data_IF_623417317152
#
_entry.id   IF_623417317152
#
_cell.length_a   1.000
_cell.length_b   1.000
_cell.length_c   1.000
_cell.angle_alpha   90.00
_cell.angle_beta   90.00
_cell.angle_gamma   90.00
#
_symmetry.space_group_name_H-M   'P 1'
#
loop_
_entity.id
_entity.type
_entity.pdbx_description
1 polymer ?
#
# COMPACT_ATOMS: atom_id res chain seq x y z
N UNK A 1 79.29 -4.32 -0.43
CA UNK A 1 79.42 -3.03 -0.96
C UNK A 1 78.04 -2.90 -2.33
N UNK A 2 77.87 -1.84 -2.38
CA UNK A 2 77.66 -0.61 -1.61
C UNK A 2 76.21 0.06 -1.86
N UNK A 3 76.17 0.79 -0.33
CA UNK A 3 75.87 2.04 -0.35
C UNK A 3 75.86 3.04 -1.03
N UNK A 4 74.47 3.99 -0.85
CA UNK A 4 74.57 5.28 -0.60
C UNK A 4 73.28 5.55 -0.06
N UNK A 5 72.83 6.92 0.73
CA UNK A 5 72.09 7.11 1.56
C UNK A 5 70.68 8.42 1.06
N UNK A 6 69.50 8.47 1.60
CA UNK A 6 68.15 9.31 1.21
C UNK A 6 68.85 10.80 1.99
N UNK A 7 67.50 11.47 2.57
CA UNK A 7 66.41 11.82 1.97
C UNK A 7 65.17 12.95 1.50
N UNK A 8 64.40 12.71 1.40
CA UNK A 8 63.39 14.13 1.74
C UNK A 8 62.33 14.05 2.74
N UNK A 9 62.05 14.80 3.36
CA UNK A 9 61.20 14.33 4.31
C UNK A 9 60.41 15.35 4.52
N UNK A 10 58.94 15.03 4.06
CA UNK A 10 58.14 15.84 4.58
C UNK A 10 56.28 15.08 4.81
N UNK A 11 56.65 14.83 6.11
CA UNK A 11 55.64 14.52 7.12
C UNK A 11 54.79 15.75 7.18
N UNK A 12 53.16 15.97 7.22
CA UNK A 12 52.35 15.88 8.23
C UNK A 12 51.79 15.06 7.97
N UNK A 13 50.50 14.46 9.19
CA UNK A 13 49.70 13.02 8.69
C UNK A 13 48.43 14.38 9.22
N UNK A 14 47.33 14.62 8.18
CA UNK A 14 46.06 14.69 8.62
C UNK A 14 44.98 13.55 8.72
N UNK A 15 45.33 12.91 9.72
CA UNK A 15 44.02 12.35 10.18
C UNK A 15 42.63 11.32 9.84
N UNK A 16 43.17 10.23 9.52
CA UNK A 16 42.68 8.80 9.39
C UNK A 16 41.89 8.77 10.05
N UNK A 17 40.19 9.68 10.29
CA UNK A 17 38.90 8.50 11.22
C UNK A 17 39.26 7.22 10.51
N UNK A 18 39.03 6.24 11.37
CA UNK A 18 38.63 4.80 11.59
C UNK A 18 37.07 4.71 11.26
N UNK A 19 36.93 4.26 9.64
CA UNK A 19 35.28 4.15 9.55
C UNK A 19 35.65 3.10 8.11
N UNK A 20 33.97 2.39 7.98
CA UNK A 20 34.06 1.42 7.09
C UNK A 20 33.83 2.29 5.81
N UNK A 21 33.60 3.39 5.60
CA UNK A 21 33.60 4.61 4.49
C UNK A 21 35.23 4.35 3.38
N UNK A 22 36.01 3.86 3.71
CA UNK A 22 37.69 3.62 3.10
C UNK A 22 37.60 1.86 1.89
N UNK A 23 36.69 1.40 2.42
CA UNK A 23 36.66 -0.29 1.31
C UNK A 23 36.25 0.15 0.16
N UNK A 24 36.85 -0.19 -0.74
CA UNK A 24 36.57 -0.36 -2.22
C UNK A 24 35.11 -0.87 -2.40
N UNK A 25 33.92 -0.47 -2.61
CA UNK A 25 32.66 -1.08 -2.73
C UNK A 25 31.94 -0.48 -4.29
N UNK A 26 31.54 -1.80 -5.49
CA UNK A 26 31.08 -1.30 -6.66
C UNK A 26 29.78 -0.32 -6.49
N UNK A 27 29.65 0.05 -7.70
CA UNK A 27 28.75 1.36 -7.80
C UNK A 27 27.36 1.28 -7.32
N UNK A 28 26.89 0.18 -7.32
CA UNK A 28 25.45 -0.37 -7.16
C UNK A 28 25.00 -0.03 -5.79
N UNK A 29 26.13 -0.55 -4.64
CA UNK A 29 26.10 -0.84 -3.49
C UNK A 29 25.85 1.11 -2.87
N UNK A 30 26.42 2.07 -3.92
CA UNK A 30 26.41 3.38 -3.48
C UNK A 30 24.75 4.13 -3.54
N UNK A 31 24.27 3.39 -4.82
CA UNK A 31 22.99 3.92 -5.36
C UNK A 31 21.64 3.34 -4.32
N UNK A 32 22.04 2.05 -3.22
CA UNK A 32 21.13 2.21 -2.46
C UNK A 32 21.22 2.18 -0.97
N UNK A 33 21.91 3.25 -1.12
CA UNK A 33 22.84 3.95 0.26
C UNK A 33 23.20 5.08 0.18
N UNK A 34 22.36 6.27 -0.60
CA UNK A 34 22.99 7.48 -0.43
C UNK A 34 23.39 8.54 0.87
N UNK A 35 22.88 8.16 1.69
CA UNK A 35 22.95 8.86 3.02
C UNK A 35 24.94 8.67 3.40
N UNK A 36 25.49 7.66 2.84
CA UNK A 36 26.34 7.45 3.42
C UNK A 36 28.09 7.87 2.68
N UNK A 37 27.42 8.88 1.36
CA UNK A 37 28.45 9.10 0.47
C UNK A 37 28.10 10.30 -0.18
N UNK A 38 26.89 10.83 -0.18
CA UNK A 38 26.73 12.14 -0.83
C UNK A 38 27.30 12.97 -0.01
N UNK A 39 28.46 13.66 -0.50
CA UNK A 39 29.43 15.04 -0.45
C UNK A 39 28.24 16.06 -0.24
N UNK A 40 28.14 17.01 1.00
CA UNK A 40 27.06 17.92 0.49
C UNK A 40 27.46 18.81 -1.12
N UNK A 41 26.30 18.77 -1.67
CA UNK A 41 26.52 19.75 -3.08
C UNK A 41 25.55 20.73 -3.44
N UNK A 42 26.27 21.80 -3.00
CA UNK A 42 25.22 23.17 -2.99
C UNK A 42 24.23 23.48 -3.74
N UNK A 43 24.53 23.35 -5.18
CA UNK A 43 23.23 23.11 -5.84
C UNK A 43 22.15 22.21 -5.46
N UNK A 44 22.25 21.42 -5.04
CA UNK A 44 21.28 20.21 -4.67
C UNK A 44 20.89 20.41 -3.77
N UNK A 45 21.24 20.73 -2.42
CA UNK A 45 20.89 21.24 -1.09
C UNK A 45 19.74 22.95 -1.58
N UNK A 46 20.22 23.73 -2.24
CA UNK A 46 19.21 24.82 -2.64
C UNK A 46 18.34 24.41 -3.16
N UNK A 47 18.20 23.52 -4.28
CA UNK A 47 17.04 23.01 -5.22
C UNK A 47 16.72 22.15 -4.39
N UNK A 48 16.51 21.65 -3.53
CA UNK A 48 15.73 20.73 -1.91
C UNK A 48 15.24 21.56 -1.41
N UNK A 49 15.95 22.61 -1.02
CA UNK A 49 14.93 23.92 -0.26
C UNK A 49 13.88 24.65 -1.27
N UNK A 50 14.47 24.60 -2.47
CA UNK A 50 13.08 25.23 -3.24
C UNK A 50 12.24 24.59 -3.71
N UNK A 51 12.63 23.40 -4.07
CA UNK A 51 11.02 21.99 -3.58
C UNK A 51 10.23 22.15 -2.47
N UNK A 52 11.14 22.51 -1.25
CA UNK A 52 10.41 22.27 0.17
C UNK A 52 9.75 23.50 -0.14
N UNK A 53 10.39 24.29 -0.27
CA UNK A 53 9.34 25.64 -0.10
C UNK A 53 8.27 25.97 -1.20
N UNK A 54 8.62 25.43 -2.34
CA UNK A 54 7.33 25.38 -3.22
C UNK A 54 6.29 24.52 -2.52
N UNK A 55 6.61 23.35 -2.48
CA UNK A 55 5.55 21.64 -1.67
C UNK A 55 4.84 22.54 -0.75
N UNK A 56 5.74 23.54 0.12
CA UNK A 56 4.86 24.49 1.52
C UNK A 56 4.05 25.29 0.78
N UNK A 57 4.67 26.04 0.16
CA UNK A 57 3.69 27.16 -0.42
C UNK A 57 2.36 26.70 -1.16
N UNK A 58 2.75 25.65 -2.04
CA UNK A 58 1.26 24.86 -2.72
C UNK A 58 0.47 24.29 -1.61
N UNK A 59 0.71 23.53 -0.42
CA UNK A 59 0.11 23.33 0.70
C UNK A 59 -0.53 24.58 1.28
N UNK A 60 -0.18 25.60 1.53
CA UNK A 60 -0.33 27.01 2.13
C UNK A 60 -2.17 27.59 1.26
N UNK A 61 -1.31 27.15 -0.19
CA UNK A 61 -2.44 28.02 -1.50
C UNK A 61 -3.40 26.67 -1.29
N UNK A 62 -3.46 25.49 -1.54
CA UNK A 62 -4.52 24.45 -0.72
C UNK A 62 -5.14 24.83 0.23
N UNK A 63 -4.72 24.81 1.54
CA UNK A 63 -5.19 25.58 2.93
C UNK A 63 -5.99 27.01 2.45
N UNK A 64 -5.33 27.31 2.13
CA UNK A 64 -6.36 29.07 1.60
C UNK A 64 -7.19 28.69 0.90
N UNK A 65 -7.17 28.18 -0.33
CA UNK A 65 -8.28 27.89 -1.26
C UNK A 65 -9.19 26.67 -1.07
N UNK A 66 -8.96 25.99 0.31
CA UNK A 66 -9.80 25.44 0.96
C UNK A 66 -10.70 26.20 2.20
N UNK A 67 -9.63 26.94 2.88
CA UNK A 67 -10.59 27.80 3.98
C UNK A 67 -11.49 28.69 3.15
N UNK A 68 -11.36 29.10 1.75
CA UNK A 68 -12.84 30.17 1.37
C UNK A 68 -13.42 28.70 0.69
N UNK A 69 -13.16 27.96 1.02
CA UNK A 69 -14.35 26.72 0.52
C UNK A 69 -14.72 26.55 1.35
N UNK A 70 -14.31 26.59 3.06
CA UNK A 70 -14.74 26.13 4.34
C UNK A 70 -15.52 27.42 4.55
N UNK A 71 -15.33 28.70 4.92
CA UNK A 71 -15.78 29.79 4.97
C UNK A 71 -17.34 29.88 4.60
N UNK A 72 -17.54 29.45 3.33
CA UNK A 72 -18.99 28.82 2.46
C UNK A 72 -19.57 27.69 3.01
N UNK A 73 -18.82 26.73 3.81
CA UNK A 73 -19.64 25.36 3.86
C UNK A 73 -19.42 25.08 5.69
N UNK A 74 -19.07 26.34 6.63
CA UNK A 74 -19.32 26.22 7.75
C UNK A 74 -20.65 27.14 8.12
N UNK A 75 -21.92 26.42 7.82
CA UNK A 75 -22.95 26.46 8.10
C UNK A 75 -23.78 24.87 8.03
N UNK A 76 -23.41 24.18 8.67
CA UNK A 76 -24.10 23.26 9.36
C UNK A 76 -22.87 22.12 10.03
N UNK A 77 -22.32 22.31 11.14
CA UNK A 77 -21.94 20.64 12.01
C UNK A 77 -21.90 21.77 13.66
N UNK A 78 -22.51 21.26 14.83
CA UNK A 78 -22.74 19.67 14.74
C UNK A 78 -24.03 20.09 16.08
N UNK A 79 -24.25 18.95 16.25
CA UNK A 79 -24.80 17.79 17.44
C UNK A 79 -23.32 18.81 18.99
N UNK A 80 -23.62 18.78 20.09
CA UNK A 80 -23.03 19.43 20.47
C UNK A 80 -22.18 18.70 21.22
N UNK A 81 -20.80 19.13 21.34
CA UNK A 81 -19.70 19.03 21.93
C UNK A 81 -18.88 20.47 22.04
N UNK A 82 -18.31 20.69 23.10
CA UNK A 82 -17.50 22.49 23.71
C UNK A 82 -16.08 21.81 23.84
N UNK A 83 -15.41 22.55 23.10
CA UNK A 83 -13.57 22.77 23.45
C UNK A 83 -13.74 24.51 23.06
N UNK A 84 -13.34 25.15 24.48
CA UNK A 84 -13.09 26.38 24.19
C UNK A 84 -11.98 26.63 23.46
N UNK A 85 -11.24 27.22 22.51
CA UNK A 85 -10.27 27.89 22.18
C UNK A 85 -9.96 29.19 21.83
N UNK A 86 -10.28 30.30 22.17
CA UNK A 86 -9.49 31.41 22.13
C UNK A 86 -9.88 32.19 20.54
N UNK A 87 -10.96 33.24 20.10
CA UNK A 87 -10.73 34.03 19.01
C UNK A 87 -10.03 35.07 19.16
N UNK A 88 -8.99 35.25 18.60
CA UNK A 88 -8.20 36.37 18.40
C UNK A 88 -8.84 36.85 16.96
N UNK A 89 -9.56 37.82 17.40
CA UNK A 89 -10.24 38.77 16.68
C UNK A 89 -8.69 40.02 15.90
N UNK A 90 -8.51 39.83 14.83
CA UNK A 90 -8.30 41.19 13.98
C UNK A 90 -8.32 41.06 12.55
N UNK A 91 -8.40 42.05 12.07
CA UNK A 91 -7.59 43.03 10.96
C UNK A 91 -7.59 42.49 9.69
N UNK A 92 -8.08 42.46 8.44
CA UNK A 92 -7.93 42.75 7.28
C UNK A 92 -9.26 43.57 6.63
N UNK A 93 -10.43 43.34 6.84
CA UNK A 93 -11.60 43.69 6.21
C UNK A 93 -11.83 44.85 6.40
N UNK A 94 -11.27 46.19 7.08
CA UNK A 94 -11.44 47.69 7.16
C UNK A 94 -10.73 48.30 6.35
N UNK A 95 -9.60 48.07 5.93
CA UNK A 95 -8.56 48.74 5.01
C UNK A 95 -9.20 49.37 3.53
N UNK A 96 -9.67 48.20 2.90
CA UNK A 96 -10.18 47.77 1.83
C UNK A 96 -11.54 48.61 1.74
N UNK A 97 -12.51 48.61 2.73
CA UNK A 97 -13.59 49.32 2.68
C UNK A 97 -13.32 50.91 3.20
N UNK A 98 -12.43 51.52 3.91
CA UNK A 98 -12.02 52.83 4.18
C UNK A 98 -11.29 53.39 2.83
N UNK A 99 -10.57 52.29 1.99
CA UNK A 99 -10.06 52.99 0.78
C UNK A 99 -11.30 53.10 -0.52
N UNK A 100 -12.31 52.20 -0.74
CA UNK A 100 -12.84 52.84 -1.20
C UNK A 100 -13.98 54.02 -0.91
N UNK A 101 -14.21 54.23 0.38
CA UNK A 101 -15.40 55.36 0.71
C UNK A 101 -14.43 56.47 0.19
N UNK A 102 -12.99 56.45 0.66
CA UNK A 102 -12.09 57.61 0.03
C UNK A 102 -12.13 58.05 -1.34
N UNK A 103 -12.11 56.93 -2.08
CA UNK A 103 -11.79 57.15 -3.48
C UNK A 103 -13.65 57.45 -3.83
N UNK A 104 -14.64 57.32 -3.72
CA UNK A 104 -15.87 57.62 -4.05
C UNK A 104 -16.17 59.09 -3.62
N UNK A 105 -15.32 59.86 -2.24
CA UNK A 105 -15.68 61.16 -1.76
C UNK A 105 -15.25 61.52 -2.70
N UNK A 106 -13.83 61.38 -3.13
CA UNK A 106 -12.68 62.31 -3.97
C UNK A 106 -13.31 62.53 -5.65
N UNK A 107 -14.27 61.58 -5.89
CA UNK A 107 -15.13 61.97 -6.97
C UNK A 107 -16.14 62.16 -7.37
N UNK A 108 -17.01 62.49 -6.02
CA UNK A 108 -18.13 63.29 -6.00
C UNK A 108 -17.83 65.05 -5.99
N UNK A 109 -16.51 65.12 -4.52
CA UNK A 109 -15.83 66.41 -4.56
C UNK A 109 -15.45 67.11 -5.87
N UNK A 110 -14.83 66.50 -6.82
CA UNK A 110 -14.56 66.89 -8.45
C UNK A 110 -15.22 67.13 -8.95
N UNK A 111 -16.26 66.04 -9.22
CA UNK A 111 -17.94 66.39 -9.71
C UNK A 111 -18.79 67.69 -9.70
N UNK A 112 -18.55 68.18 -8.57
CA UNK A 112 -19.61 69.33 -7.99
C UNK A 112 -18.51 70.23 -8.02
N UNK A 113 -17.79 70.35 -8.02
CA UNK A 113 -16.40 71.40 -8.46
C UNK A 113 -16.87 72.11 -10.13
N UNK A 114 -17.49 71.05 -10.87
CA UNK A 114 -16.99 71.30 -12.26
C UNK A 114 -18.73 72.06 -12.16
N UNK A 115 -19.54 71.54 -11.69
CA UNK A 115 -20.87 72.06 -12.03
C UNK A 115 -21.29 73.67 -11.28
N UNK A 116 -20.83 73.92 -9.77
CA UNK A 116 -20.53 75.13 -9.47
C UNK A 116 -20.09 75.96 -10.54
N UNK A 117 -18.89 76.37 -11.35
CA UNK A 117 -18.27 77.04 -12.27
C UNK A 117 -18.99 77.47 -12.88
N UNK A 118 -20.03 76.40 -13.46
CA UNK A 118 -20.86 76.77 -14.79
C UNK A 118 -21.91 77.92 -14.26
N UNK A 119 -22.61 77.89 -13.10
CA UNK A 119 -24.03 78.25 -12.59
C UNK A 119 -23.27 80.79 -12.49
N UNK A 120 -21.72 80.05 -11.88
CA UNK A 120 -21.11 81.82 -11.82
C UNK A 120 -21.14 82.40 -12.78
N UNK A 121 -20.89 81.97 -14.06
CA UNK A 121 -21.15 83.14 -15.51
C UNK A 121 -21.99 83.14 -16.12
N UNK A 122 -23.12 82.70 -15.49
CA UNK A 122 -25.25 82.99 -16.08
C UNK A 122 -25.29 84.04 -15.39
N UNK A 123 -25.09 83.96 -14.29
CA UNK A 123 -25.80 85.10 -13.26
C UNK A 123 -25.25 86.98 -13.81
N UNK A 124 -24.51 86.61 -13.81
CA UNK A 124 -23.58 88.23 -15.20
C UNK A 124 -24.57 88.92 -16.01
N UNK A 125 -25.23 87.93 -16.68
CA UNK A 125 -26.00 88.58 -17.89
C UNK A 125 -27.68 88.94 -17.35
N UNK A 126 -28.67 88.72 -16.50
CA UNK A 126 -29.45 88.45 -16.38
C UNK A 126 -29.62 89.51 -15.16
N UNK A 127 -29.28 90.08 -14.59
CA UNK A 127 -28.94 91.53 -14.22
C UNK A 127 -28.90 92.68 -15.37
N UNK A 128 -28.64 92.72 -15.93
CA UNK A 128 -28.24 93.77 -17.38
C UNK A 128 -29.43 93.73 -17.93
N UNK A 129 -30.30 92.51 -17.96
CA UNK A 129 -31.72 92.68 -18.30
C UNK A 129 -32.90 93.26 -18.05
N UNK A 130 -32.79 92.96 -16.62
CA UNK A 130 -34.03 93.71 -16.03
C UNK A 130 -34.03 95.11 -15.64
N UNK A 131 -32.69 95.63 -15.74
CA UNK A 131 -32.62 97.63 -15.85
C UNK A 131 -33.06 97.99 -17.13
N UNK A 132 -33.26 97.56 -18.32
CA UNK A 132 -33.53 97.92 -19.74
C UNK A 132 -35.07 97.96 -20.07
N UNK A 133 -35.69 97.54 -19.07
CA UNK A 133 -37.55 97.50 -19.28
C UNK A 133 -38.50 98.75 -18.33
N UNK A 134 -37.69 99.58 -18.42
CA UNK A 134 -38.35 100.88 -17.53
C UNK A 134 -37.93 101.83 -17.90
N UNK A 135 -38.62 102.24 -19.21
CA UNK A 135 -38.95 103.55 -19.64
C UNK A 135 -40.33 103.65 -20.91
N UNK A 136 -40.62 104.99 -20.72
CA UNK A 136 -41.75 105.30 -21.49
C UNK A 136 -43.20 104.55 -21.75
N UNK A 137 -43.78 105.17 -20.90
CA UNK A 137 -45.16 106.07 -21.66
C UNK A 137 -45.98 105.68 -22.65
N UNK A 138 -47.70 105.67 -23.06
CA UNK A 138 -48.08 106.79 -22.56
C UNK A 138 -49.60 106.39 -22.12
N UNK A 139 -50.27 106.71 -21.31
CA UNK A 139 -51.48 107.98 -21.84
C UNK A 139 -52.32 107.15 -22.91
N UNK A 140 -54.32 107.97 -22.90
CA UNK A 140 -55.02 108.59 -22.06
C UNK A 140 -55.81 107.66 -21.42
N UNK A 141 -57.64 108.46 -21.03
CA UNK A 141 -58.04 109.64 -21.61
C UNK A 141 -58.88 110.01 -20.08
N UNK A 142 -59.23 111.37 -20.28
CA UNK A 142 -60.16 112.21 -19.29
C UNK A 142 -61.11 112.57 -19.95
N UNK A 143 -62.38 113.28 -19.57
CA UNK A 143 -62.38 114.67 -19.02
C UNK A 143 -63.85 114.76 -18.20
N UNK A 144 -63.68 115.72 -17.21
CA UNK A 144 -64.40 116.86 -16.87
C UNK A 144 -65.52 117.29 -16.99
N UNK A 145 -66.22 117.62 -16.17
CA UNK A 145 -65.80 119.83 -15.82
C UNK A 145 -67.00 119.63 -14.86
N UNK A 146 -66.67 121.20 -13.64
CA UNK A 146 -66.85 121.39 -12.55
C UNK A 146 -68.58 121.89 -12.15
N UNK A 147 -68.70 122.28 -11.06
CA UNK A 147 -69.68 122.84 -10.77
C UNK A 147 -70.95 124.39 -11.36
N UNK A 148 -72.00 124.28 -10.92
CA UNK A 148 -73.09 125.24 -10.97
C UNK A 148 -74.13 125.11 -10.01
N UNK A 149 -74.76 126.47 -9.73
CA UNK A 149 -75.45 126.81 -9.26
C UNK A 149 -76.57 126.16 -7.95
N UNK A 150 -76.94 127.25 -6.63
CA UNK A 150 -77.57 126.98 -5.69
C UNK A 150 -79.54 126.70 -6.06
N UNK A 151 -80.22 126.19 -4.91
CA UNK A 151 -81.94 126.60 -5.07
C UNK A 151 -82.13 125.28 -5.25
N UNK A 152 -82.66 124.52 -3.65
CA UNK A 152 -83.38 123.33 -3.63
C UNK A 152 -83.39 122.66 -2.59
N UNK A 153 -82.62 122.30 -1.86
CA UNK A 153 -82.76 121.74 -0.44
C UNK A 153 -84.30 121.34 0.13
N UNK A 154 -84.31 120.15 0.84
CA UNK A 154 -85.00 119.91 1.50
C UNK A 154 -86.20 118.57 1.87
N UNK A 155 -86.12 118.50 0.32
CA UNK A 155 -87.28 117.33 -0.21
C UNK A 155 -87.06 116.17 -0.66
N UNK A 156 -85.66 116.46 -1.69
CA UNK A 156 -85.22 114.70 -2.28
C UNK A 156 -84.21 114.24 -1.67
N UNK A 157 -83.16 114.71 -0.47
CA UNK A 157 -82.52 114.32 0.67
C UNK A 157 -83.33 112.73 1.34
N UNK A 158 -84.15 113.12 2.06
CA UNK A 158 -84.74 112.19 2.78
C UNK A 158 -85.17 111.35 1.75
N UNK A 159 -85.56 111.19 0.32
CA UNK A 159 -85.29 110.10 -0.32
C UNK A 159 -84.04 109.36 -0.75
N UNK A 160 -83.23 110.37 -1.37
CA UNK A 160 -82.23 109.20 -1.47
C UNK A 160 -81.71 108.80 -0.11
N UNK A 161 -81.55 109.27 1.11
CA UNK A 161 -81.12 108.56 2.53
C UNK A 161 -81.91 107.21 2.65
N UNK A 162 -83.01 107.18 2.58
CA UNK A 162 -84.04 105.92 2.41
C UNK A 162 -83.60 104.90 1.49
N UNK A 163 -83.11 105.22 0.39
CA UNK A 163 -82.94 104.74 -0.81
C UNK A 163 -81.30 103.88 -0.31
N UNK A 164 -80.93 104.53 0.17
CA UNK A 164 -79.41 104.10 0.54
C UNK A 164 -79.51 103.46 1.67
N UNK A 165 -80.29 103.05 2.77
CA UNK A 165 -80.62 102.51 3.93
C UNK A 165 -80.85 101.02 3.18
N UNK A 166 -81.60 101.18 2.18
CA UNK A 166 -82.74 99.84 1.81
C UNK A 166 -81.31 99.06 1.06
N UNK A 167 -80.65 100.04 -0.05
CA UNK A 167 -79.40 99.26 -0.63
C UNK A 167 -78.32 98.79 0.58
N UNK A 168 -77.68 99.61 1.46
CA UNK A 168 -77.47 99.08 2.82
C UNK A 168 -77.62 97.90 3.35
N UNK A 169 -78.88 98.02 3.62
CA UNK A 169 -79.30 96.59 4.11
C UNK A 169 -79.32 95.63 2.76
N UNK A 170 -79.84 95.84 1.93
CA UNK A 170 -79.65 94.89 1.17
C UNK A 170 -78.14 94.29 0.66
N UNK A 171 -76.73 95.21 0.66
CA UNK A 171 -75.40 94.72 0.55
C UNK A 171 -75.13 93.68 2.17
N UNK A 172 -75.86 94.48 2.82
CA UNK A 172 -75.22 93.34 3.49
C UNK A 172 -76.27 92.20 3.98
N UNK A 173 -77.27 92.12 3.41
CA UNK A 173 -77.85 91.11 3.64
C UNK A 173 -77.22 89.97 2.35
N UNK A 174 -77.07 90.25 1.12
CA UNK A 174 -76.12 89.70 -0.25
C UNK A 174 -74.44 89.26 0.82
N UNK A 175 -73.72 90.14 1.37
CA UNK A 175 -72.49 89.91 2.53
C UNK A 175 -73.02 88.63 3.06
N UNK A 176 -74.20 88.73 3.86
CA UNK A 176 -73.96 87.32 4.85
C UNK A 176 -74.35 86.47 3.90
N UNK A 177 -75.37 86.33 3.37
CA UNK A 177 -75.68 85.12 1.93
C UNK A 177 -74.02 84.54 1.14
N UNK A 178 -73.61 85.98 0.77
CA UNK A 178 -71.90 85.32 0.49
C UNK A 178 -71.14 84.70 1.54
N UNK A 179 -71.19 85.01 2.75
CA UNK A 179 -70.18 84.60 3.71
C UNK A 179 -70.43 83.19 3.90
N UNK A 180 -71.80 82.49 3.73
CA UNK A 180 -72.90 81.34 4.24
C UNK A 180 -72.37 81.00 3.34
N UNK A 181 -72.78 81.30 1.89
CA UNK A 181 -72.21 80.40 0.82
C UNK A 181 -70.66 80.10 0.69
N UNK A 182 -69.52 81.18 1.09
CA UNK A 182 -68.10 80.75 1.22
C UNK A 182 -68.19 79.74 2.49
N UNK A 183 -68.64 79.10 3.27
CA UNK A 183 -68.22 78.51 4.08
C UNK A 183 -68.71 77.26 4.35
N UNK A 184 -70.11 77.44 3.15
CA UNK A 184 -70.57 76.08 3.14
C UNK A 184 -69.77 75.41 1.78
N UNK A 185 -69.20 76.31 0.86
CA UNK A 185 -67.81 75.89 -0.25
C UNK A 185 -66.65 75.57 0.61
N UNK A 186 -66.47 76.09 1.52
CA UNK A 186 -65.11 75.44 2.20
C UNK A 186 -65.27 74.34 3.23
N UNK A 187 -66.60 73.94 3.91
CA UNK A 187 -67.22 72.51 4.18
C UNK A 187 -67.21 71.73 3.22
N UNK A 188 -67.60 71.67 2.18
CA UNK A 188 -67.89 71.03 1.39
C UNK A 188 -66.46 70.33 0.53
N UNK A 189 -65.28 71.56 0.45
CA UNK A 189 -64.42 71.25 -0.12
C UNK A 189 -63.25 70.30 0.94
N UNK A 190 -63.26 70.59 2.03
CA UNK A 190 -63.07 70.00 3.43
C UNK A 190 -63.80 68.52 3.37
N UNK A 191 -65.22 68.05 3.15
CA UNK A 191 -65.41 67.24 2.85
C UNK A 191 -65.04 66.16 1.71
N UNK A 192 -64.53 66.92 0.91
CA UNK A 192 -63.89 66.03 -0.96
C UNK A 192 -62.62 66.19 -0.54
N UNK A 193 -61.90 66.56 0.24
CA UNK A 193 -60.43 66.26 0.62
C UNK A 193 -60.65 64.90 1.95
N UNK A 194 -61.41 64.65 2.82
CA UNK A 194 -61.62 63.76 3.83
C UNK A 194 -61.73 62.44 2.77
N UNK A 195 -63.08 62.94 2.13
CA UNK A 195 -62.97 61.36 1.30
C UNK A 195 -62.20 60.99 0.27
N UNK A 196 -61.66 62.33 -0.32
CA UNK A 196 -60.09 61.76 -1.29
C UNK A 196 -59.19 61.19 -0.53
N UNK A 197 -58.92 61.43 0.31
CA UNK A 197 -58.09 61.04 1.73
C UNK A 197 -57.88 59.92 2.14
N UNK A 198 -59.47 59.17 2.35
CA UNK A 198 -59.55 58.01 2.52
C UNK A 198 -60.12 57.09 1.34
N UNK A 199 -60.18 57.58 0.02
CA UNK A 199 -59.81 56.20 -1.05
C UNK A 199 -58.33 56.38 -1.22
N UNK A 200 -57.68 57.26 -0.92
CA UNK A 200 -56.07 56.88 -0.65
C UNK A 200 -55.68 56.30 0.05
N UNK A 201 -56.17 56.75 1.57
CA UNK A 201 -55.61 55.18 2.25
C UNK A 201 -56.02 53.94 2.06
N UNK A 202 -57.29 53.73 1.37
CA UNK A 202 -57.80 52.44 0.83
C UNK A 202 -57.06 52.26 -0.28
N UNK A 203 -56.63 52.99 -1.36
CA UNK A 203 -55.83 52.28 -2.22
C UNK A 203 -54.53 51.85 -2.11
N UNK A 204 -53.89 52.94 -1.31
CA UNK A 204 -52.53 52.66 -0.66
C UNK A 204 -52.02 51.10 0.03
N UNK A 205 -53.39 51.30 0.74
CA UNK A 205 -53.58 49.59 1.84
C UNK A 205 -53.88 48.69 0.87
N UNK A 206 -54.61 48.64 -0.25
CA UNK A 206 -54.76 47.73 -1.11
C UNK A 206 -54.05 46.92 -2.04
N UNK A 207 -52.80 48.19 -2.28
CA UNK A 207 -51.37 48.50 -3.14
C UNK A 207 -50.10 47.30 -1.93
N UNK A 208 -50.57 47.82 -1.20
CA UNK A 208 -49.44 47.09 0.20
C UNK A 208 -50.17 45.45 0.19
N UNK A 209 -51.04 45.61 0.30
CA UNK A 209 -51.70 44.08 0.25
C UNK A 209 -51.03 43.14 -1.11
N UNK A 210 -51.50 43.80 -2.30
CA UNK A 210 -50.74 43.49 -3.12
C UNK A 210 -49.33 43.09 -3.75
N UNK A 211 -48.74 43.94 -3.04
CA UNK A 211 -47.21 44.32 -3.23
C UNK A 211 -46.63 42.93 -2.07
N UNK A 212 -47.48 43.02 -0.95
CA UNK A 212 -47.12 41.68 0.27
C UNK A 212 -47.26 40.48 -0.36
N UNK A 213 -48.34 39.94 -1.19
CA UNK A 213 -48.85 39.30 -1.83
C UNK A 213 -48.30 38.30 -3.29
N UNK A 214 -47.69 39.52 -3.55
CA UNK A 214 -46.53 39.04 -5.09
C UNK A 214 -45.43 39.26 -4.44
N UNK A 215 -44.70 39.39 -3.14
CA UNK A 215 -43.34 39.62 -2.64
C UNK A 215 -43.25 37.70 -1.76
N UNK A 216 -44.80 37.41 -1.62
CA UNK A 216 -44.66 35.83 -0.76
C UNK A 216 -44.73 35.07 -2.37
N UNK A 217 -45.27 35.08 -3.17
CA UNK A 217 -45.44 34.28 -4.35
C UNK A 217 -44.02 34.17 -4.92
N UNK A 218 -43.20 35.56 -4.80
CA UNK A 218 -41.78 35.61 -5.51
C UNK A 218 -40.69 34.71 -4.44
N UNK A 219 -41.12 34.39 -3.75
CA UNK A 219 -40.41 34.00 -2.48
C UNK A 219 -40.86 32.28 -2.65
N UNK A 220 -42.30 32.17 -2.71
CA UNK A 220 -42.33 30.80 -2.67
C UNK A 220 -41.57 30.13 -4.18
N UNK A 221 -41.70 30.83 -5.21
CA UNK A 221 -40.72 30.95 -6.62
C UNK A 221 -39.46 30.34 -6.59
N UNK A 222 -39.27 31.61 -6.06
CA UNK A 222 -37.51 31.11 -5.06
C UNK A 222 -36.97 30.25 -4.83
N UNK A 223 -37.60 29.52 -4.28
CA UNK A 223 -37.77 28.36 -3.06
C UNK A 223 -37.78 27.19 -3.99
N UNK A 224 -39.12 26.65 -4.56
CA UNK A 224 -39.65 25.81 -5.46
C UNK A 224 -38.42 25.63 -6.33
N UNK A 225 -37.76 26.97 -7.46
CA UNK A 225 -36.65 26.53 -8.29
C UNK A 225 -35.44 26.08 -7.53
N UNK A 226 -35.05 26.89 -6.09
CA UNK A 226 -33.84 26.08 -5.43
C UNK A 226 -34.03 24.50 -5.17
N UNK A 227 -35.45 24.64 -4.93
CA UNK A 227 -35.25 22.87 -4.22
C UNK A 227 -35.21 21.63 -5.60
N UNK A 228 -35.79 22.40 -6.70
CA UNK A 228 -35.56 21.75 -8.22
C UNK A 228 -34.12 21.61 -8.54
N UNK A 229 -33.54 22.64 -8.13
CA UNK A 229 -32.00 22.75 -8.92
C UNK A 229 -30.99 22.15 -7.90
N UNK A 230 -31.85 21.64 -6.38
CA UNK A 230 -31.00 20.88 -5.65
C UNK A 230 -31.44 19.42 -5.86
N UNK A 231 -32.53 19.50 -6.01
CA UNK A 231 -32.95 17.87 -6.52
C UNK A 231 -32.12 17.38 -8.03
N UNK A 232 -32.07 18.50 -9.00
CA UNK A 232 -31.24 18.22 -9.94
C UNK A 232 -29.92 17.51 -10.05
N UNK A 233 -28.68 18.69 -9.25
CA UNK A 233 -27.67 18.56 -8.56
C UNK A 233 -27.94 16.88 -7.74
N UNK A 234 -28.91 16.41 -6.85
CA UNK A 234 -28.98 15.61 -6.04
C UNK A 234 -28.39 14.04 -7.29
N UNK A 235 -29.56 14.47 -8.14
CA UNK A 235 -29.61 13.35 -8.95
C UNK A 235 -28.16 13.28 -10.48
N UNK A 236 -27.50 14.38 -10.71
CA UNK A 236 -26.41 14.17 -11.01
C UNK A 236 -25.69 13.98 -10.24
N UNK A 237 -25.36 13.79 -9.02
CA UNK A 237 -23.88 13.30 -8.15
C UNK A 237 -24.20 12.04 -8.03
N UNK A 238 -25.45 11.63 -7.91
CA UNK A 238 -26.07 10.22 -7.74
C UNK A 238 -25.49 9.46 -9.16
N UNK A 239 -26.10 10.28 -10.24
CA UNK A 239 -25.74 9.41 -11.39
C UNK A 239 -24.01 9.43 -11.54
N UNK A 240 -23.44 10.23 -11.23
CA UNK A 240 -21.85 10.30 -11.31
C UNK A 240 -21.36 9.44 -10.26
N UNK A 241 -21.86 9.36 -9.19
CA UNK A 241 -21.27 7.85 -8.35
C UNK A 241 -21.62 6.66 -8.82
N UNK A 242 -22.92 6.68 -9.58
CA UNK A 242 -23.12 4.63 -10.32
C UNK A 242 -22.26 4.94 -11.47
N UNK A 243 -21.54 5.58 -12.31
CA UNK A 243 -21.19 5.65 -12.80
C UNK A 243 -19.52 5.28 -12.47
N UNK A 244 -18.51 6.33 -11.45
CA UNK A 244 -18.01 6.14 -10.88
C UNK A 244 -17.61 4.38 -10.34
N UNK A 245 -18.69 4.27 -9.78
CA UNK A 245 -18.95 2.54 -9.28
C UNK A 245 -19.11 1.64 -10.23
N UNK A 246 -19.28 1.91 -11.65
CA UNK A 246 -19.16 1.30 -12.77
C UNK A 246 -18.04 1.09 -13.13
N UNK A 247 -17.30 2.02 -13.11
CA UNK A 247 -15.41 1.93 -13.50
C UNK A 247 -14.66 1.24 -12.55
N UNK A 248 -14.89 1.47 -10.81
CA UNK A 248 -14.60 0.61 -9.81
C UNK A 248 -14.57 -0.65 -10.06
N UNK A 249 -15.72 -1.09 -10.23
CA UNK A 249 -16.33 -2.52 -10.82
C UNK A 249 -15.15 -3.12 -12.27
N UNK A 250 -15.51 -2.45 -12.66
CA UNK A 250 -14.59 -2.92 -14.55
C UNK A 250 -13.60 -3.02 -13.85
N UNK A 251 -12.47 -2.27 -13.00
CA UNK A 251 -11.24 -1.97 -12.65
C UNK A 251 -10.71 -3.18 -11.57
N UNK A 252 -11.51 -3.13 -11.21
CA UNK A 252 -11.59 -4.35 -9.92
C UNK A 252 -11.54 -5.91 -10.74
N UNK A 253 -12.71 -5.91 -11.93
CA UNK A 253 -12.83 -7.10 -12.68
C UNK A 253 -11.43 -7.07 -13.23
N UNK A 254 -10.89 -6.37 -14.24
CA UNK A 254 -9.74 -6.63 -14.99
C UNK A 254 -8.42 -6.91 -13.85
N UNK A 255 -8.53 -6.19 -12.66
CA UNK A 255 -7.59 -6.64 -11.63
C UNK A 255 -7.53 -8.17 -11.20
N UNK A 256 -8.66 -8.53 -11.54
CA UNK A 256 -9.19 -9.93 -11.12
C UNK A 256 -8.58 -10.88 -12.48
N UNK A 257 -8.63 -10.53 -13.21
CA UNK A 257 -8.50 -11.40 -14.17
C UNK A 257 -6.79 -11.47 -14.63
N UNK A 258 -6.31 -9.81 -14.60
CA UNK A 258 -5.09 -10.14 -14.97
C UNK A 258 -4.32 -10.73 -13.22
N UNK A 259 -4.87 -10.70 -11.92
CA UNK A 259 -4.17 -11.77 -10.67
C UNK A 259 -4.50 -13.13 -11.48
N UNK A 260 -5.79 -13.63 -11.81
CA UNK A 260 -6.07 -15.27 -12.48
C UNK A 260 -4.69 -15.28 -13.47
N UNK A 261 -4.76 -14.76 -14.35
CA UNK A 261 -4.00 -15.23 -15.34
C UNK A 261 -2.33 -15.62 -14.88
N UNK A 262 -1.87 -14.46 -13.84
CA UNK A 262 -0.93 -14.55 -13.49
C UNK A 262 -0.31 -15.62 -12.38
N UNK A 263 -1.39 -16.03 -11.75
CA UNK A 263 -1.30 -16.84 -10.91
C UNK A 263 -1.44 -18.42 -11.29
N UNK A 264 -2.03 -18.53 -12.57
CA UNK A 264 -2.39 -19.59 -13.45
C UNK A 264 -0.44 -19.83 -14.50
N UNK A 265 -0.15 -18.61 -14.78
CA UNK A 265 1.47 -18.57 -15.07
C UNK A 265 2.07 -19.09 -14.31
N UNK A 266 2.16 -18.22 -13.36
CA UNK A 266 2.72 -19.05 -11.75
C UNK A 266 2.66 -20.46 -11.22
N UNK A 267 1.66 -20.88 -11.24
CA UNK A 267 1.27 -22.61 -11.19
C UNK A 267 1.64 -23.51 -12.37
N UNK A 268 1.64 -23.18 -13.59
CA UNK A 268 2.59 -23.57 -14.34
C UNK A 268 4.21 -23.53 -14.62
N UNK A 269 4.27 -23.03 -14.14
CA UNK A 269 5.88 -22.78 -14.08
C UNK A 269 6.20 -23.47 -12.87
N UNK A 270 5.92 -23.73 -11.44
CA UNK A 270 5.87 -24.32 -10.87
C UNK A 270 5.75 -25.85 -10.98
N UNK A 271 4.76 -26.42 -11.66
CA UNK A 271 4.41 -27.56 -11.87
C UNK A 271 5.42 -27.80 -13.16
N UNK A 272 6.11 -27.56 -14.26
CA UNK A 272 7.15 -27.39 -15.29
C UNK A 272 8.39 -27.69 -14.19
N UNK A 273 8.62 -26.82 -13.15
CA UNK A 273 9.79 -27.37 -12.48
C UNK A 273 9.67 -28.22 -11.28
N UNK A 274 8.69 -28.70 -11.02
CA UNK A 274 8.40 -30.01 -10.12
C UNK A 274 8.64 -31.26 -11.15
N UNK A 275 7.97 -31.56 -12.25
CA UNK A 275 8.25 -32.15 -13.16
C UNK A 275 9.66 -32.75 -13.52
N UNK A 276 10.42 -31.20 -13.81
CA UNK A 276 12.04 -31.18 -14.40
C UNK A 276 12.99 -31.90 -13.13
N UNK A 277 12.31 -31.45 -11.70
CA UNK A 277 13.36 -31.73 -10.42
C UNK A 277 13.02 -33.58 -10.25
N UNK A 278 11.55 -33.75 -10.82
CA UNK A 278 11.58 -35.48 -10.35
C UNK A 278 12.04 -36.38 -11.12
N UNK A 279 12.06 -35.54 -12.82
CA UNK A 279 13.08 -36.34 -13.66
C UNK A 279 14.37 -36.15 -13.30
N UNK A 280 15.15 -34.69 -12.93
CA UNK A 280 16.78 -35.33 -12.30
C UNK A 280 16.71 -35.99 -11.01
N UNK A 281 15.64 -36.08 -10.24
CA UNK A 281 15.87 -36.88 -8.74
C UNK A 281 15.92 -38.17 -9.06
N UNK A 282 14.96 -38.93 -10.40
CA UNK A 282 14.96 -40.18 -10.87
C UNK A 282 16.01 -40.48 -11.58
N UNK A 283 16.84 -39.60 -12.11
CA UNK A 283 17.67 -39.67 -13.03
C UNK A 283 19.15 -39.91 -11.80
N UNK A 284 19.16 -39.29 -10.77
CA UNK A 284 20.41 -39.31 -10.22
C UNK A 284 19.80 -40.46 -9.02
N UNK A 285 18.86 -41.17 -8.84
CA UNK A 285 18.51 -42.09 -7.97
C UNK A 285 19.02 -43.84 -8.68
N UNK A 286 18.60 -43.20 -10.04
CA UNK A 286 18.90 -44.82 -10.50
C UNK A 286 20.48 -44.54 -11.04
N UNK A 287 21.31 -43.53 -10.94
CA UNK A 287 22.90 -43.80 -10.85
C UNK A 287 23.23 -43.68 -9.64
N UNK A 288 22.86 -42.78 -8.37
CA UNK A 288 23.33 -44.01 -7.18
C UNK A 288 22.96 -45.65 -7.13
N UNK A 289 21.87 -46.09 -7.43
CA UNK A 289 21.63 -47.50 -7.42
C UNK A 289 22.39 -48.19 -8.57
N UNK A 290 23.07 -48.13 -9.54
CA UNK A 290 24.39 -48.66 -10.64
C UNK A 290 25.56 -48.34 -9.70
N UNK A 291 25.81 -47.62 -9.46
CA UNK A 291 26.82 -46.85 -8.52
C UNK A 291 26.86 -48.23 -7.72
N UNK A 292 26.12 -48.06 -7.04
CA UNK A 292 26.17 -49.40 -5.33
C UNK A 292 26.18 -50.74 -5.98
N UNK A 293 25.32 -50.77 -6.78
CA UNK A 293 25.39 -52.59 -7.63
C UNK A 293 27.13 -52.68 -8.30
N UNK A 294 27.98 -51.75 -8.70
CA UNK A 294 28.83 -51.69 -9.35
C UNK A 294 29.64 -52.06 -8.31
N UNK A 295 29.99 -51.37 -7.66
CA UNK A 295 30.77 -51.63 -5.96
C UNK A 295 30.47 -52.73 -5.32
N UNK A 296 29.21 -53.64 -5.37
CA UNK A 296 29.14 -54.97 -4.80
C UNK A 296 29.12 -55.79 -5.46
N UNK A 297 29.30 -55.66 -6.99
CA UNK A 297 30.28 -56.72 -8.12
C UNK A 297 31.41 -56.63 -7.60
N UNK A 298 31.96 -55.59 -7.76
CA UNK A 298 33.65 -55.12 -7.77
C UNK A 298 33.93 -55.35 -6.31
N UNK A 299 33.44 -55.30 -5.44
CA UNK A 299 33.70 -56.24 -4.18
C UNK A 299 33.60 -58.03 -3.85
N UNK A 300 32.76 -58.40 -4.86
CA UNK A 300 32.17 -59.68 -5.00
C UNK A 300 33.46 -60.34 -5.78
N UNK A 301 33.61 -59.64 -6.87
CA UNK A 301 35.01 -60.52 -7.87
C UNK A 301 36.63 -60.09 -7.27
N UNK A 302 36.54 -59.38 -6.61
CA UNK A 302 37.62 -58.80 -5.31
C UNK A 302 37.89 -60.18 -4.29
N UNK A 303 36.97 -60.51 -3.52
CA UNK A 303 36.24 -61.76 -3.00
C UNK A 303 36.68 -63.61 -3.58
N UNK A 304 36.33 -63.27 -4.83
CA UNK A 304 36.27 -64.52 -5.34
C UNK A 304 37.84 -64.54 -5.87
N UNK A 305 38.62 -63.17 -5.80
CA UNK A 305 40.15 -64.16 -6.79
C UNK A 305 41.25 -64.04 -5.35
N UNK A 306 40.40 -63.48 -4.04
CA UNK A 306 41.42 -64.01 -2.89
C UNK A 306 41.26 -65.29 -2.31
N UNK A 307 39.82 -65.70 -2.71
CA UNK A 307 39.10 -67.05 -2.40
C UNK A 307 39.75 -68.46 -3.39
N UNK A 308 39.81 -67.65 -4.52
CA UNK A 308 40.91 -68.91 -5.57
C UNK A 308 42.12 -68.61 -5.36
N UNK A 309 42.74 -67.65 -5.18
CA UNK A 309 44.03 -67.85 -4.29
C UNK A 309 44.32 -68.60 -2.96
N UNK A 310 43.22 -68.54 -2.23
CA UNK A 310 43.64 -69.09 -1.09
C UNK A 310 43.45 -70.79 -1.47
N UNK A 311 43.01 -71.04 -2.18
CA UNK A 311 42.40 -72.62 -2.45
C UNK A 311 43.54 -72.88 -3.79
N UNK A 312 44.42 -72.20 -4.38
CA UNK A 312 45.39 -72.45 -4.61
C UNK A 312 46.81 -72.74 -4.15
N UNK A 313 46.37 -71.86 -2.72
CA UNK A 313 47.83 -72.21 -1.74
C UNK A 313 46.98 -73.44 -1.36
N UNK A 314 45.82 -73.91 -1.01
CA UNK A 314 45.76 -75.03 0.09
C UNK A 314 46.10 -76.44 -0.98
N UNK A 315 45.52 -76.36 -2.37
CA UNK A 315 46.08 -77.19 -3.59
C UNK A 315 47.60 -77.22 -3.40
N UNK A 316 48.24 -76.18 -3.00
CA UNK A 316 49.80 -76.55 -3.76
C UNK A 316 50.13 -76.85 -2.21
N UNK A 317 49.93 -77.01 -0.76
CA UNK A 317 50.10 -77.42 0.60
C UNK A 317 49.61 -78.80 0.92
N UNK A 318 48.48 -79.05 -0.05
CA UNK A 318 47.53 -80.95 -0.22
C UNK A 318 48.72 -81.56 -0.98
N UNK A 319 49.29 -81.35 -2.68
CA UNK A 319 50.05 -82.30 -3.28
C UNK A 319 51.59 -82.30 -2.17
N UNK A 320 51.98 -80.96 -1.48
CA UNK A 320 53.40 -80.95 -1.06
C UNK A 320 53.23 -82.33 0.08
N UNK A 321 51.75 -82.47 0.89
CA UNK A 321 51.40 -83.26 1.70
C UNK A 321 51.35 -84.91 1.30
N UNK A 322 50.54 -84.50 0.14
CA UNK A 322 50.51 -86.18 -0.57
C UNK A 322 51.97 -86.73 -0.90
N UNK A 323 53.13 -86.06 -1.91
CA UNK A 323 54.33 -86.46 -2.05
C UNK A 323 55.13 -86.88 -0.78
N UNK A 324 54.81 -86.44 0.50
CA UNK A 324 55.26 -86.84 1.57
C UNK A 324 54.85 -88.40 2.06
N UNK A 325 53.27 -88.30 1.81
CA UNK A 325 52.49 -89.54 2.10
C UNK A 325 53.03 -90.57 1.21
N UNK A 326 53.62 -89.96 -0.03
CA UNK A 326 54.24 -91.53 -0.87
C UNK A 326 55.70 -91.72 -0.96
N UNK A 327 56.42 -90.72 -0.10
CA UNK A 327 57.57 -91.13 0.81
C UNK A 327 57.81 -91.99 1.53
N UNK A 328 56.64 -91.96 2.46
CA UNK A 328 56.60 -92.26 3.84
C UNK A 328 55.78 -93.96 3.12
N UNK A 329 55.16 -94.36 2.09
CA UNK A 329 54.57 -95.12 1.74
C UNK A 329 55.95 -96.33 1.25
N UNK A 330 56.86 -95.62 0.62
CA UNK A 330 57.94 -96.48 -0.44
C UNK A 330 58.85 -96.73 0.55
N UNK A 331 58.95 -95.93 1.68
CA UNK A 331 60.10 -96.38 2.89
C UNK A 331 59.14 -97.45 4.22
N UNK A 332 58.06 -97.20 3.86
CA UNK A 332 57.51 -98.40 4.78
C UNK A 332 57.18 -99.32 3.97
N UNK A 333 57.04 -99.73 2.79
CA UNK A 333 57.42 -101.12 1.80
C UNK A 333 58.62 -101.07 1.59
N UNK A 334 59.92 -100.27 2.28
CA UNK A 334 61.35 -100.82 1.76
C UNK A 334 61.42 -101.75 3.02
N UNK A 335 60.81 -101.20 4.30
CA UNK A 335 61.13 -101.82 5.57
C UNK A 335 59.98 -102.86 5.56
N UNK A 336 58.75 -103.35 4.85
CA UNK A 336 58.07 -104.38 5.04
C UNK A 336 59.22 -105.58 4.16
N UNK A 337 59.71 -105.09 2.73
CA UNK A 337 60.54 -106.54 2.15
C UNK A 337 61.73 -106.62 3.22
N UNK A 338 62.58 -105.44 3.88
CA UNK A 338 63.48 -105.86 4.78
C UNK A 338 62.95 -107.02 6.03
N UNK A 339 61.44 -106.71 6.60
CA UNK A 339 61.05 -107.57 7.26
C UNK A 339 60.44 -108.98 7.19
N UNK A 340 60.27 -109.11 5.86
CA UNK A 340 59.95 -110.01 5.20
C UNK A 340 60.96 -110.82 4.75
N UNK A 341 62.02 -110.46 4.35
CA UNK A 341 63.44 -111.01 4.22
C UNK A 341 63.94 -111.81 5.34
N UNK A 342 64.15 -110.85 6.64
CA UNK A 342 64.54 -111.06 8.01
C UNK A 342 63.47 -112.29 8.62
N UNK A 343 62.35 -112.05 8.56
CA UNK A 343 61.87 -113.02 8.79
C UNK A 343 61.41 -114.39 7.94
N UNK A 344 61.77 -114.86 6.87
CA UNK A 344 62.25 -115.91 5.94
C UNK A 344 63.42 -116.35 6.40
N UNK A 345 64.64 -115.64 6.61
CA UNK A 345 65.76 -115.94 7.10
C UNK A 345 65.62 -116.37 8.19
N UNK A 346 65.06 -115.84 9.35
CA UNK A 346 64.58 -116.43 11.28
C UNK A 346 63.66 -117.60 10.34
N UNK A 347 63.12 -117.91 9.85
CA UNK A 347 62.86 -119.40 9.18
C UNK A 347 63.35 -120.34 8.91
N UNK A 348 64.37 -120.00 7.95
CA UNK A 348 65.15 -121.00 7.35
C UNK A 348 66.13 -120.99 8.36
N UNK A 349 66.67 -120.33 9.18
CA UNK A 349 67.36 -120.97 10.26
C UNK A 349 66.74 -121.76 11.52
N UNK A 350 65.45 -121.20 11.43
CA UNK A 350 64.47 -122.32 12.30
C UNK A 350 64.21 -123.51 12.03
N UNK A 351 64.21 -123.62 11.00
CA UNK A 351 63.80 -125.06 10.02
C UNK A 351 65.53 -125.97 10.28
N UNK A 352 66.36 -124.85 9.88
CA UNK A 352 67.70 -126.10 9.98
C UNK A 352 68.61 -126.39 11.36
N UNK A 353 68.02 -125.34 12.21
CA UNK A 353 68.00 -125.62 13.90
C UNK A 353 67.02 -126.82 14.14
N UNK A 354 65.85 -127.09 13.58
CA UNK A 354 65.04 -128.22 14.05
C UNK A 354 65.10 -129.34 13.09
N UNK A 355 65.81 -129.23 11.95
CA UNK A 355 66.61 -130.72 11.73
C UNK A 355 68.15 -130.57 12.15
N UNK A 356 68.62 -129.74 12.53
CA UNK A 356 69.63 -130.44 13.45
C UNK A 356 69.12 -131.36 14.63
N UNK A 357 68.20 -130.37 15.23
CA UNK A 357 67.74 -131.17 16.47
C UNK A 357 67.57 -132.87 16.07
N UNK A 358 66.35 -132.90 15.28
CA UNK A 358 65.44 -134.28 14.44
C UNK A 358 66.69 -135.41 13.95
N UNK A 359 68.18 -134.67 14.01
CA UNK A 359 69.60 -135.64 13.13
C UNK A 359 70.00 -135.31 14.57
N UNK A 360 70.30 -134.88 15.65
CA UNK A 360 70.82 -135.37 17.00
C UNK A 360 70.11 -135.88 18.08
N UNK A 361 68.97 -135.68 18.18
CA UNK A 361 68.10 -136.71 19.26
C UNK A 361 66.90 -136.36 18.61
N UNK A 362 66.41 -138.11 18.06
CA UNK A 362 65.86 -138.70 17.35
C UNK A 362 64.47 -138.82 18.18
N UNK A 363 64.85 -139.66 19.32
CA UNK A 363 63.69 -139.43 20.70
C UNK A 363 62.81 -138.44 21.26
N UNK A 364 63.14 -136.71 20.37
CA UNK A 364 62.69 -135.48 21.05
C UNK A 364 61.38 -135.53 20.22
N UNK A 365 60.18 -135.53 20.46
CA UNK A 365 59.00 -135.06 19.44
C UNK A 365 59.19 -133.70 18.99
N UNK A 366 58.04 -133.61 18.09
CA UNK A 366 58.25 -132.40 16.98
C UNK A 366 57.39 -131.14 17.90
N UNK A 367 58.03 -130.29 18.03
CA UNK A 367 57.28 -128.97 18.81
C UNK A 367 58.07 -128.80 20.41
N UNK A 368 58.61 -130.14 20.50
CA UNK A 368 58.76 -129.82 21.84
C UNK A 368 60.32 -128.99 22.43
N UNK A 369 61.15 -128.28 21.34
CA UNK A 369 62.17 -127.36 21.69
C UNK A 369 61.52 -125.76 21.03
N UNK A 370 60.46 -125.77 21.00
CA UNK A 370 60.07 -124.43 20.52
C UNK A 370 60.22 -123.24 21.22
N UNK A 371 60.31 -123.81 22.69
CA UNK A 371 60.47 -122.19 23.97
C UNK A 371 61.78 -122.13 23.73
N UNK A 372 62.53 -122.78 22.96
CA UNK A 372 64.15 -122.24 22.53
C UNK A 372 64.15 -121.19 21.72
N UNK A 373 63.25 -120.94 20.92
CA UNK A 373 63.01 -119.98 19.07
C UNK A 373 61.52 -119.55 18.98
N UNK A 374 61.30 -118.73 20.35
CA UNK A 374 59.69 -118.52 20.32
C UNK A 374 59.29 -117.40 18.91
N UNK A 375 57.87 -118.15 18.41
CA UNK A 375 57.66 -117.39 17.45
C UNK A 375 56.73 -116.14 17.75
N UNK A 376 57.08 -115.21 16.74
CA UNK A 376 56.87 -113.73 16.90
C UNK A 376 55.64 -114.13 16.29
N UNK A 377 54.91 -112.77 16.34
CA UNK A 377 53.29 -113.01 16.38
C UNK A 377 53.19 -112.09 15.18
N UNK A 378 52.91 -112.46 13.97
CA UNK A 378 52.87 -111.56 12.82
C UNK A 378 51.89 -110.49 12.96
N UNK A 379 52.40 -109.88 12.98
CA UNK A 379 51.56 -108.24 12.57
C UNK A 379 50.50 -107.90 12.15
N UNK A 380 49.38 -108.27 12.60
CA UNK A 380 48.06 -107.97 12.38
C UNK A 380 47.78 -106.32 12.17
N UNK A 381 47.81 -105.85 10.80
CA UNK A 381 47.51 -104.85 10.42
C UNK A 381 46.09 -104.54 11.15
N UNK A 382 45.91 -103.65 12.06
CA UNK A 382 44.69 -103.12 12.48
C UNK A 382 43.83 -102.39 11.46
N UNK A 383 43.13 -102.95 10.53
CA UNK A 383 42.03 -102.39 9.44
C UNK A 383 41.40 -101.16 10.53
N UNK A 384 41.65 -99.58 10.20
CA UNK A 384 40.54 -98.88 10.35
C UNK A 384 40.06 -98.99 11.85
N UNK A 385 40.24 -97.86 12.81
CA UNK A 385 39.46 -97.53 13.82
C UNK A 385 38.47 -96.86 13.27
N UNK A 386 37.66 -97.18 13.33
CA UNK A 386 35.79 -96.87 13.20
C UNK A 386 35.56 -95.93 14.28
N UNK A 387 36.22 -94.74 14.51
CA UNK A 387 35.75 -93.70 15.45
C UNK A 387 34.22 -93.38 15.16
N UNK A 388 33.27 -93.69 15.76
CA UNK A 388 32.11 -93.72 16.07
C UNK A 388 31.09 -92.31 15.59
N UNK A 389 30.05 -92.52 14.92
CA UNK A 389 28.99 -91.53 14.89
C UNK A 389 28.77 -92.03 16.41
N UNK A 390 28.97 -90.20 16.91
CA UNK A 390 28.16 -89.52 18.01
C UNK A 390 27.80 -88.22 17.85
N UNK A 391 26.30 -87.74 18.10
CA UNK A 391 25.95 -86.89 18.31
C UNK A 391 25.38 -85.64 16.85
N UNK A 392 25.08 -85.43 16.64
CA UNK A 392 24.34 -84.75 15.84
C UNK A 392 24.23 -82.98 16.83
N UNK A 393 25.10 -82.38 16.19
CA UNK A 393 25.28 -80.83 16.69
C UNK A 393 24.84 -80.17 15.84
N UNK A 394 23.40 -80.08 15.67
CA UNK A 394 22.40 -78.66 15.17
C UNK A 394 23.36 -77.20 15.33
N UNK A 395 24.07 -77.32 14.72
CA UNK A 395 24.69 -76.07 15.09
C UNK A 395 23.69 -74.78 14.25
N UNK A 396 23.00 -74.46 15.46
CA UNK A 396 22.06 -73.43 14.92
C UNK A 396 21.99 -72.37 13.79
N UNK A 397 21.95 -72.63 12.42
CA UNK A 397 21.52 -71.41 11.84
C UNK A 397 21.14 -70.23 12.23
N UNK A 398 21.67 -69.57 12.77
CA UNK A 398 21.66 -67.98 13.19
C UNK A 398 20.52 -67.54 11.77
N UNK A 399 19.00 -67.75 11.47
CA UNK A 399 18.49 -66.89 10.84
C UNK A 399 18.14 -65.62 11.71
N UNK A 400 19.14 -64.69 11.24
CA UNK A 400 19.12 -63.53 11.14
C UNK A 400 18.10 -63.11 10.51
N UNK A 401 16.65 -63.45 11.18
CA UNK A 401 15.30 -62.53 11.11
C UNK A 401 15.89 -60.78 11.08
N UNK A 402 16.11 -60.24 10.15
CA UNK A 402 16.17 -58.87 10.25
C UNK A 402 14.66 -58.56 10.57
N UNK A 403 14.83 -58.29 11.89
CA UNK A 403 13.65 -57.49 12.48
C UNK A 403 13.39 -56.59 11.99
N UNK A 404 12.36 -56.20 11.09
CA UNK A 404 11.79 -55.35 10.51
C UNK A 404 11.12 -54.17 11.91
N UNK A 405 12.35 -53.51 12.57
CA UNK A 405 11.93 -52.41 13.27
C UNK A 405 11.28 -51.86 12.56
N UNK A 406 10.23 -51.73 12.12
CA UNK A 406 8.84 -50.51 12.00
C UNK A 406 8.60 -49.48 13.41
N UNK A 407 9.47 -48.89 13.22
CA UNK A 407 9.31 -48.45 15.06
C UNK A 407 9.82 -46.55 14.73
N UNK A 408 8.93 -46.39 13.39
CA UNK A 408 9.01 -44.86 13.38
C UNK A 408 7.59 -44.54 12.93
N UNK A 409 6.87 -44.58 14.15
CA UNK A 409 7.25 -42.92 14.55
C UNK A 409 6.29 -41.82 14.28
N UNK A 410 5.06 -42.57 14.19
CA UNK A 410 3.98 -41.34 14.02
C UNK A 410 3.58 -40.29 15.11
N UNK A 411 4.43 -39.15 14.84
CA UNK A 411 4.70 -37.62 15.50
C UNK A 411 4.27 -36.80 14.43
N UNK A 412 2.88 -36.02 14.58
CA UNK A 412 2.46 -35.31 13.49
C UNK A 412 2.78 -34.31 13.15
N UNK A 413 3.04 -33.97 11.88
CA UNK A 413 2.67 -32.65 11.31
C UNK A 413 1.87 -31.99 10.35
N UNK A 414 0.86 -30.61 10.89
CA UNK A 414 -0.06 -30.15 10.20
C UNK A 414 -1.03 -30.84 9.59
#
# INVERSE_FOLDING_TARGET
>A
MSSTKPPNENETPKERKPGLRSVQTTMLFRAVNPELFIKPNKPVMAFGLMAITLCVAYLGYLHATVENKKDLYEAIDSEGSREDMHVRRHAVNSDVQSRLLNALEIYMIVKTGVTELKIRNGKSKINRFLQAQRKEHINLNKPSLADQSEIGADIQEKQHKKKEVEIQERIEKMKAELCSQEEVRKVKAEMQQYMEDEQRRETEAAEQRMAHRLQCALMECAQEKMQAVAEARKQEREAAMKEAARQHRKHLEQLKEERMLAEELHHKSIEQLNKEKCQEMNIALNITQKENQIETEKQLKEAETLHLEELEKVIVTLKAAEEQVKTLTEKLEKMTDWKDSLETEIQATRQAFQKYIDATFPNLSPGQADFILPFRKAFEQKDTPEEAEDSDKEYKRTSIRSERLTAMGKKDYK
#
